data_IF_450728508768
#
_entry.id   IF_450728508768
#
_cell.length_a   1.000
_cell.length_b   1.000
_cell.length_c   1.000
_cell.angle_alpha   90.00
_cell.angle_beta   90.00
_cell.angle_gamma   90.00
#
_symmetry.space_group_name_H-M   'P 1'
#
loop_
_entity.id
_entity.type
_entity.pdbx_description
1 polymer ?
#
# COMPACT_ATOMS: atom_id res chain seq x y z
N UNK A 1 -14.32 -18.62 -12.40
CA UNK A 1 -15.53 -18.39 -11.77
C UNK A 1 -16.82 -17.73 -11.68
N UNK A 2 -17.77 -18.59 -12.06
CA UNK A 2 -18.76 -18.01 -12.39
C UNK A 2 -19.91 -16.90 -10.99
N UNK A 3 -20.02 -15.92 -11.23
CA UNK A 3 -20.71 -14.59 -10.58
C UNK A 3 -21.42 -15.40 -9.00
N UNK A 4 -22.20 -17.12 -9.22
CA UNK A 4 -22.92 -17.34 -8.39
C UNK A 4 -21.51 -17.79 -7.28
N UNK A 5 -20.61 -18.44 -7.76
CA UNK A 5 -19.92 -18.87 -6.67
C UNK A 5 -19.03 -17.67 -5.62
N UNK A 6 -19.00 -15.94 -6.33
CA UNK A 6 -18.29 -14.92 -5.52
C UNK A 6 -19.67 -14.74 -4.55
N UNK A 7 -20.76 -14.83 -4.95
CA UNK A 7 -22.21 -14.26 -3.88
C UNK A 7 -21.95 -15.66 -3.12
N UNK A 8 -21.90 -16.69 -3.66
CA UNK A 8 -22.23 -18.17 -1.87
C UNK A 8 -20.42 -17.70 -0.83
N UNK A 9 -19.34 -17.42 -1.42
CA UNK A 9 -18.06 -17.11 -0.74
C UNK A 9 -18.38 -16.04 0.41
N UNK A 10 -19.16 -15.00 -0.37
CA UNK A 10 -19.48 -13.77 0.43
C UNK A 10 -20.57 -13.53 1.34
N UNK A 11 -21.34 -14.70 0.96
CA UNK A 11 -22.80 -14.72 2.14
C UNK A 11 -21.75 -15.55 3.42
N UNK A 12 -21.10 -16.53 3.09
CA UNK A 12 -20.27 -17.62 3.76
C UNK A 12 -19.44 -16.91 4.82
N UNK A 13 -18.64 -15.74 4.06
CA UNK A 13 -17.84 -14.81 4.53
C UNK A 13 -18.64 -14.00 6.15
N UNK A 14 -19.49 -13.27 5.42
CA UNK A 14 -20.66 -12.47 6.37
C UNK A 14 -20.92 -13.54 7.41
N UNK A 15 -21.62 -14.92 7.21
CA UNK A 15 -22.18 -15.48 8.23
C UNK A 15 -20.90 -16.00 9.19
N UNK A 16 -19.40 -16.10 8.76
CA UNK A 16 -18.40 -16.56 10.06
C UNK A 16 -17.85 -15.40 10.45
N UNK A 17 -17.82 -14.22 10.11
CA UNK A 17 -17.80 -13.20 10.90
C UNK A 17 -18.66 -12.72 12.24
N UNK A 18 -20.29 -12.87 11.61
CA UNK A 18 -20.85 -12.95 12.32
C UNK A 18 -20.90 -14.02 13.73
N UNK A 19 -20.39 -15.05 13.14
CA UNK A 19 -20.34 -16.17 13.87
C UNK A 19 -18.76 -16.08 14.99
N UNK A 20 -18.02 -15.20 14.74
CA UNK A 20 -16.64 -14.63 15.00
C UNK A 20 -16.97 -13.87 16.48
N UNK A 21 -18.29 -13.00 16.40
CA UNK A 21 -18.11 -12.78 18.18
C UNK A 21 -18.86 -12.72 18.85
N UNK A 22 -19.32 -14.12 18.62
CA UNK A 22 -20.12 -14.87 19.63
C UNK A 22 -19.62 -15.62 20.78
N UNK A 23 -18.06 -15.79 20.43
CA UNK A 23 -17.42 -16.62 22.01
C UNK A 23 -15.81 -15.79 21.41
N UNK A 24 -15.30 -16.27 22.60
CA UNK A 24 -13.46 -15.78 22.42
C UNK A 24 -13.21 -16.81 21.74
N UNK A 25 -13.39 -18.09 21.84
CA UNK A 25 -13.24 -18.93 21.13
C UNK A 25 -13.13 -19.29 19.50
N UNK A 26 -14.54 -18.73 19.44
CA UNK A 26 -14.79 -18.85 18.14
C UNK A 26 -14.25 -17.02 17.08
N UNK A 27 -13.57 -16.24 18.11
CA UNK A 27 -12.77 -15.37 17.84
C UNK A 27 -11.74 -16.01 17.47
N UNK A 28 -10.89 -16.66 18.26
CA UNK A 28 -9.96 -16.90 18.11
C UNK A 28 -9.17 -17.90 17.47
N UNK A 29 -10.56 -18.74 16.95
CA UNK A 29 -10.27 -19.51 15.37
C UNK A 29 -10.65 -18.80 14.65
N UNK A 30 -11.36 -17.66 14.47
CA UNK A 30 -11.59 -16.99 12.93
C UNK A 30 -10.18 -15.96 12.48
N UNK A 31 -9.84 -15.43 13.83
CA UNK A 31 -8.64 -14.78 13.47
C UNK A 31 -7.12 -15.80 13.03
N UNK A 32 -7.41 -17.18 13.57
CA UNK A 32 -6.84 -17.90 12.89
C UNK A 32 -6.74 -18.51 11.65
N UNK A 33 -5.55 -18.44 10.65
CA UNK A 33 -5.98 -18.75 8.66
C UNK A 33 -6.02 -20.01 8.96
N UNK A 34 -7.15 -20.59 8.48
CA UNK A 34 -6.77 -22.19 8.33
C UNK A 34 -6.22 -22.86 7.78
N UNK A 35 -5.15 -24.02 7.95
CA UNK A 35 -4.47 -24.55 7.51
C UNK A 35 -4.59 -24.82 5.78
N UNK A 36 -3.77 -24.27 5.28
CA UNK A 36 -3.98 -24.56 3.72
C UNK A 36 -3.15 -25.45 3.30
N UNK A 37 -3.56 -26.49 2.03
CA UNK A 37 -3.00 -27.27 1.18
C UNK A 37 -1.34 -27.28 1.34
N UNK A 38 -0.83 -26.31 1.27
CA UNK A 38 0.44 -25.85 1.11
C UNK A 38 0.91 -25.94 2.39
N UNK A 39 0.24 -25.92 3.46
CA UNK A 39 1.07 -26.01 5.13
C UNK A 39 1.25 -27.92 5.09
N UNK A 40 0.80 -28.33 3.91
CA UNK A 40 1.08 -30.38 4.14
C UNK A 40 2.39 -30.43 3.57
N UNK A 41 2.86 -29.29 3.33
CA UNK A 41 4.73 -29.58 2.88
C UNK A 41 5.63 -29.42 3.71
N UNK A 42 5.27 -28.48 4.76
CA UNK A 42 6.10 -28.11 6.50
C UNK A 42 6.14 -29.81 6.64
N UNK A 43 7.15 -30.33 7.03
CA UNK A 43 7.45 -31.51 7.71
C UNK A 43 6.59 -31.57 8.99
N UNK A 44 5.93 -32.69 9.18
CA UNK A 44 4.85 -32.92 10.09
C UNK A 44 5.33 -32.75 11.96
N UNK A 45 6.81 -32.87 12.02
CA UNK A 45 7.92 -32.30 13.05
C UNK A 45 7.93 -30.86 13.51
N UNK A 46 8.01 -30.13 12.57
CA UNK A 46 8.29 -28.66 12.96
C UNK A 46 6.94 -27.62 12.47
N UNK A 47 6.22 -27.04 13.81
CA UNK A 47 5.14 -26.52 13.59
C UNK A 47 5.20 -25.30 13.17
N UNK A 48 4.24 -24.48 12.45
CA UNK A 48 3.90 -23.62 11.72
C UNK A 48 4.42 -22.12 11.97
N UNK A 49 5.77 -21.83 12.36
CA UNK A 49 6.29 -20.81 13.02
C UNK A 49 6.72 -20.14 11.70
N UNK A 50 7.04 -20.48 10.34
CA UNK A 50 7.66 -20.25 9.49
C UNK A 50 7.41 -19.53 8.22
N UNK A 51 6.05 -20.41 7.73
CA UNK A 51 5.31 -19.96 6.99
C UNK A 51 3.70 -19.85 7.19
N UNK A 52 3.74 -19.29 5.92
CA UNK A 52 1.79 -18.70 5.98
C UNK A 52 1.48 -18.14 4.51
N UNK A 53 0.29 -18.67 4.57
CA UNK A 53 -0.05 -18.12 2.47
C UNK A 53 0.14 -16.76 2.09
N UNK A 54 0.45 -15.86 2.61
CA UNK A 54 1.07 -14.43 2.04
C UNK A 54 2.36 -14.77 1.99
N UNK A 55 3.32 -15.56 2.52
CA UNK A 55 5.04 -15.63 2.88
C UNK A 55 4.83 -16.66 1.10
N UNK A 56 3.93 -17.61 1.20
CA UNK A 56 4.52 -18.68 0.24
C UNK A 56 4.29 -17.87 -1.29
N UNK A 57 4.99 -18.84 -1.83
CA UNK A 57 5.09 -18.50 -3.58
C UNK A 57 4.14 -17.99 -4.01
N UNK A 58 3.32 -17.33 -4.81
CA UNK A 58 2.25 -17.21 -5.83
C UNK A 58 1.94 -17.94 -6.47
N UNK A 59 1.11 -18.61 -6.52
CA UNK A 59 0.28 -20.02 -7.39
C UNK A 59 0.55 -19.51 -8.95
N UNK A 60 0.65 -19.87 -9.94
CA UNK A 60 0.63 -19.67 -11.44
C UNK A 60 -0.85 -19.49 -11.49
N UNK A 61 -2.18 -19.62 -10.75
CA UNK A 61 -3.58 -19.61 -10.99
C UNK A 61 -3.60 -17.86 -10.86
N UNK A 62 -2.73 -17.57 -9.70
CA UNK A 62 -2.73 -16.34 -9.22
C UNK A 62 -2.03 -15.12 -9.77
N UNK A 63 -1.20 -15.86 -10.64
CA UNK A 63 -0.48 -14.49 -11.56
C UNK A 63 -0.86 -13.75 -12.18
N UNK A 64 -1.96 -13.12 -11.83
CA UNK A 64 -2.83 -11.88 -12.92
C UNK A 64 -1.76 -10.89 -13.45
N UNK A 65 -0.70 -10.45 -13.32
CA UNK A 65 0.07 -9.44 -14.05
C UNK A 65 1.08 -9.58 -14.38
N UNK A 66 0.40 -9.15 -15.86
CA UNK A 66 1.80 -8.50 -17.28
C UNK A 66 2.32 -7.69 -17.05
N UNK A 67 3.03 -7.50 -17.98
CA UNK A 67 4.50 -6.75 -17.82
C UNK A 67 3.69 -5.31 -18.25
N UNK A 68 3.14 -4.95 -18.88
CA UNK A 68 1.64 -3.56 -19.15
C UNK A 68 1.32 -3.41 -17.79
N UNK A 69 1.06 -4.24 -16.86
CA UNK A 69 0.51 -3.80 -15.69
C UNK A 69 1.79 -3.08 -14.80
N UNK A 70 2.65 -3.54 -15.01
CA UNK A 70 4.01 -2.89 -14.40
C UNK A 70 4.01 -1.37 -14.96
N UNK A 71 4.14 -1.20 -15.96
CA UNK A 71 4.21 -0.01 -16.47
C UNK A 71 3.04 0.98 -16.30
N UNK A 72 1.85 0.63 -16.26
CA UNK A 72 0.30 1.28 -15.50
C UNK A 72 0.84 1.88 -14.32
N UNK A 73 1.56 1.10 -13.70
CA UNK A 73 1.40 0.78 -11.87
C UNK A 73 2.62 2.39 -11.73
N UNK A 74 3.41 2.09 -12.14
CA UNK A 74 4.67 2.85 -12.35
C UNK A 74 3.93 4.73 -12.86
N UNK A 75 3.51 4.24 -13.75
CA UNK A 75 3.07 5.85 -14.41
C UNK A 75 1.92 6.51 -13.77
N UNK A 76 1.39 5.59 -12.76
CA UNK A 76 0.11 5.90 -11.89
C UNK A 76 0.95 6.54 -10.27
N UNK A 77 2.32 6.36 -10.55
CA UNK A 77 2.92 6.63 -8.82
C UNK A 77 3.33 7.76 -9.22
N UNK A 78 4.23 8.00 -10.37
CA UNK A 78 4.74 9.17 -11.17
C UNK A 78 4.14 10.77 -10.96
N UNK A 79 2.91 10.84 -10.74
CA UNK A 79 1.85 12.09 -10.16
C UNK A 79 2.53 12.58 -8.64
N UNK A 80 2.97 11.65 -7.88
CA UNK A 80 3.20 11.83 -6.63
C UNK A 80 4.55 12.91 -6.63
N UNK A 81 5.52 12.83 -8.06
CA UNK A 81 6.75 13.48 -8.44
C UNK A 81 6.70 14.68 -8.99
N UNK A 82 5.38 15.42 -8.97
CA UNK A 82 5.34 16.14 -10.16
C UNK A 82 5.98 17.54 -9.40
N UNK A 83 5.39 17.55 -8.25
CA UNK A 83 6.54 19.31 -7.73
C UNK A 83 7.71 18.69 -7.07
N UNK A 84 8.73 18.01 -7.54
CA UNK A 84 9.69 17.68 -7.77
C UNK A 84 11.09 18.86 -8.50
N UNK A 85 9.89 19.25 -9.75
CA UNK A 85 10.43 19.82 -10.60
C UNK A 85 10.59 21.18 -10.25
N UNK A 86 9.13 22.12 -9.80
CA UNK A 86 8.83 23.42 -8.94
C UNK A 86 10.56 23.32 -7.95
N UNK A 87 10.45 22.51 -7.26
CA UNK A 87 10.91 22.95 -6.49
C UNK A 87 12.77 23.07 -6.71
N UNK A 88 13.49 22.16 -7.86
CA UNK A 88 13.95 22.15 -8.01
C UNK A 88 15.00 23.48 -8.68
N UNK A 89 13.68 24.14 -8.83
CA UNK A 89 13.94 25.28 -10.00
C UNK A 89 13.51 26.47 -9.17
N UNK A 90 13.00 26.13 -7.77
CA UNK A 90 12.64 26.98 -6.86
C UNK A 90 14.02 27.42 -6.09
N UNK A 91 15.16 26.22 -5.87
CA UNK A 91 16.61 25.88 -5.56
C UNK A 91 17.30 27.06 -6.28
N UNK A 92 16.98 27.57 -7.69
CA UNK A 92 17.73 27.58 -8.36
C UNK A 92 18.75 27.55 -9.53
N UNK A 93 18.23 26.40 -9.84
CA UNK A 93 18.25 25.47 -11.13
C UNK A 93 17.90 26.07 -12.32
N UNK A 94 18.13 26.20 -13.52
CA UNK A 94 17.61 26.68 -14.34
C UNK A 94 16.64 25.12 -14.80
N UNK A 95 15.80 25.51 -15.67
CA UNK A 95 14.91 24.56 -16.53
C UNK A 95 15.05 22.84 -17.04
N UNK A 96 16.43 23.63 -17.83
CA UNK A 96 16.90 22.27 -18.20
C UNK A 96 18.12 21.83 -17.47
N UNK A 97 18.51 22.39 -16.24
CA UNK A 97 19.27 21.44 -15.22
C UNK A 97 18.51 20.77 -14.58
N UNK A 98 17.90 21.48 -13.96
CA UNK A 98 16.21 20.69 -13.60
C UNK A 98 15.79 19.37 -14.02
N UNK A 99 15.64 19.27 -15.33
CA UNK A 99 15.01 18.06 -16.39
C UNK A 99 16.60 17.32 -16.48
N UNK A 100 17.15 17.64 -16.44
CA UNK A 100 18.57 16.70 -17.02
C UNK A 100 19.16 16.22 -15.67
N UNK A 101 18.81 16.53 -14.33
CA UNK A 101 19.23 16.01 -12.63
C UNK A 101 18.06 14.87 -12.56
N UNK A 102 16.98 15.31 -12.78
CA UNK A 102 16.40 14.17 -12.66
C UNK A 102 16.15 13.10 -13.29
N UNK A 103 16.39 13.49 -15.10
CA UNK A 103 16.38 12.27 -15.75
C UNK A 103 17.50 11.04 -14.97
N UNK A 104 18.35 11.60 -15.11
CA UNK A 104 19.72 10.90 -14.63
C UNK A 104 19.74 10.02 -13.42
N UNK A 105 18.92 11.05 -11.69
CA UNK A 105 18.50 10.31 -10.92
C UNK A 105 16.93 9.37 -10.58
N UNK A 106 16.23 9.19 -11.85
CA UNK A 106 15.46 8.37 -12.20
C UNK A 106 15.43 6.94 -13.14
N UNK A 107 16.90 7.23 -13.88
CA UNK A 107 17.49 6.43 -15.04
C UNK A 107 18.00 5.30 -13.57
N UNK A 108 19.21 6.09 -12.90
CA UNK A 108 19.81 5.35 -12.27
C UNK A 108 19.00 4.33 -10.88
N UNK A 109 17.97 5.36 -9.96
CA UNK A 109 17.15 4.59 -9.62
C UNK A 109 16.26 3.33 -9.98
N UNK A 110 16.00 3.23 -11.54
CA UNK A 110 15.37 2.54 -12.75
C UNK A 110 16.55 1.33 -12.83
N UNK A 111 17.94 1.36 -12.66
CA UNK A 111 18.68 0.41 -12.84
C UNK A 111 18.31 -0.61 -11.32
N UNK A 112 18.50 0.71 -10.32
CA UNK A 112 18.74 -0.51 -9.15
C UNK A 112 17.78 -1.23 -8.81
N UNK A 113 16.21 -0.73 -9.07
CA UNK A 113 14.87 -1.13 -9.19
C UNK A 113 14.88 -2.49 -10.07
N UNK A 114 15.37 -2.66 -11.19
CA UNK A 114 15.55 -4.02 -11.89
C UNK A 114 16.05 -4.48 -11.48
N UNK A 115 17.37 -4.51 -10.72
CA UNK A 115 18.24 -5.68 -9.82
C UNK A 115 17.14 -5.69 -9.12
N UNK A 116 16.48 -5.34 -8.13
CA UNK A 116 16.06 -5.31 -6.89
C UNK A 116 14.92 -6.19 -7.50
N UNK A 117 13.52 -6.27 -8.53
CA UNK A 117 12.49 -6.66 -8.99
C UNK A 117 13.02 -7.81 -9.73
N UNK A 118 14.40 -8.34 -10.11
CA UNK A 118 14.37 -9.69 -10.80
C UNK A 118 13.75 -10.83 -9.53
N UNK A 119 14.37 -10.80 -8.42
CA UNK A 119 14.04 -12.01 -7.55
C UNK A 119 12.78 -12.29 -7.39
N UNK A 120 12.10 -10.95 -7.43
CA UNK A 120 10.25 -10.79 -7.26
C UNK A 120 9.80 -11.44 -8.41
N UNK A 121 10.23 -11.32 -9.35
CA UNK A 121 9.49 -12.07 -11.10
C UNK A 121 10.09 -13.28 -11.36
N UNK A 122 11.41 -13.74 -10.57
CA UNK A 122 11.32 -15.19 -11.33
C UNK A 122 10.96 -16.14 -9.94
N UNK A 123 10.91 -15.69 -8.95
CA UNK A 123 10.26 -16.69 -7.61
C UNK A 123 9.11 -16.65 -7.03
N UNK A 124 8.21 -15.36 -7.64
CA UNK A 124 7.24 -14.64 -7.41
C UNK A 124 6.82 -14.88 -5.48
N UNK A 125 7.85 -14.78 -4.64
CA UNK A 125 7.78 -14.35 -3.48
C UNK A 125 8.21 -12.64 -2.84
N UNK A 126 7.52 -12.60 -2.06
CA UNK A 126 7.71 -11.30 -1.13
C UNK A 126 8.67 -10.71 -0.50
N UNK A 127 9.53 -9.51 -0.53
CA UNK A 127 10.54 -9.28 0.03
C UNK A 127 10.64 -10.10 1.42
N UNK A 128 10.29 -10.21 2.53
CA UNK A 128 10.45 -10.56 3.53
C UNK A 128 11.34 -12.43 3.61
N UNK A 129 11.25 -12.26 2.45
CA UNK A 129 11.48 -14.11 1.74
C UNK A 129 13.10 -13.73 1.29
N UNK A 130 13.13 -12.98 0.34
CA UNK A 130 14.28 -12.52 -0.21
C UNK A 130 15.19 -12.08 0.89
N UNK A 131 14.92 -11.48 1.80
CA UNK A 131 15.59 -10.94 3.35
C UNK A 131 15.99 -12.04 4.22
N UNK A 132 15.29 -13.06 4.32
CA UNK A 132 15.14 -14.32 4.68
C UNK A 132 16.95 -15.21 3.90
N UNK A 133 16.91 -14.78 3.18
CA UNK A 133 17.86 -15.46 1.90
C UNK A 133 19.42 -14.90 2.21
N UNK A 134 19.29 -13.97 2.27
CA UNK A 134 21.10 -12.53 2.59
C UNK A 134 20.91 -12.45 3.91
N UNK A 135 20.07 -12.53 4.72
CA UNK A 135 20.24 -12.12 6.91
C UNK A 135 20.24 -13.24 7.32
N UNK A 136 19.44 -14.59 6.45
CA UNK A 136 18.74 -15.36 7.90
C UNK A 136 17.52 -15.15 8.72
N UNK A 137 17.34 -15.92 8.95
CA UNK A 137 16.01 -16.39 9.59
C UNK A 137 15.76 -15.48 10.55
N UNK A 138 16.66 -15.12 11.64
CA UNK A 138 16.62 -13.72 12.30
C UNK A 138 17.03 -12.58 11.94
N UNK A 139 17.73 -12.92 10.84
CA UNK A 139 18.52 -11.71 10.86
C UNK A 139 17.65 -10.52 10.13
N UNK A 140 16.69 -11.01 9.32
CA UNK A 140 15.54 -10.74 8.45
C UNK A 140 14.90 -9.68 9.12
N UNK A 141 14.01 -10.14 10.08
CA UNK A 141 13.56 -9.35 10.89
C UNK A 141 13.47 -7.47 10.96
N UNK A 142 15.29 -7.53 11.13
CA UNK A 142 15.38 -5.83 11.50
C UNK A 142 15.26 -5.10 10.13
N UNK A 143 15.52 -5.95 8.98
CA UNK A 143 15.16 -5.34 7.55
C UNK A 143 13.60 -5.30 7.58
N UNK A 144 13.02 -6.29 7.22
CA UNK A 144 11.73 -5.60 7.37
C UNK A 144 11.14 -4.95 8.40
N UNK A 145 11.25 -5.05 9.33
CA UNK A 145 10.61 -4.11 10.49
C UNK A 145 11.25 -2.17 10.03
N UNK A 146 12.56 -2.59 9.79
CA UNK A 146 13.06 -0.72 9.50
C UNK A 146 12.14 -0.87 8.30
N UNK A 147 12.23 -1.26 7.02
CA UNK A 147 10.74 -0.82 5.77
C UNK A 147 9.74 -0.98 6.00
N UNK A 148 8.84 -1.09 7.26
CA UNK A 148 8.08 -1.04 7.70
C UNK A 148 7.73 0.25 8.58
N UNK A 149 8.53 0.56 9.30
CA UNK A 149 8.89 2.14 9.92
C UNK A 149 8.98 3.03 8.72
N UNK A 150 9.81 2.86 7.65
CA UNK A 150 9.81 3.75 6.64
C UNK A 150 8.37 3.78 5.82
N UNK A 151 7.79 2.79 5.73
CA UNK A 151 6.31 2.62 4.80
C UNK A 151 5.11 3.81 5.71
N UNK A 152 5.19 3.65 6.92
CA UNK A 152 4.48 4.18 8.22
C UNK A 152 4.89 5.97 8.04
N UNK A 153 6.22 6.23 7.95
CA UNK A 153 6.35 7.39 7.59
C UNK A 153 5.72 7.97 5.93
N UNK A 154 6.04 7.26 5.22
CA UNK A 154 5.73 7.91 3.52
C UNK A 154 4.47 7.92 3.87
N UNK A 155 3.37 6.77 4.46
CA UNK A 155 2.02 6.74 4.35
C UNK A 155 1.52 7.97 5.46
N UNK A 156 1.82 8.59 6.31
CA UNK A 156 1.92 9.99 6.56
C UNK A 156 2.63 10.93 5.92
N UNK A 157 3.01 11.24 5.33
CA UNK A 157 3.50 12.25 4.18
C UNK A 157 2.62 12.19 3.15
N UNK A 158 2.22 10.98 2.31
CA UNK A 158 0.79 11.10 1.30
C UNK A 158 -0.53 11.14 1.93
N UNK A 159 -0.57 10.64 3.24
CA UNK A 159 -2.09 11.11 3.63
C UNK A 159 -2.18 12.42 4.12
N UNK A 160 -1.26 13.29 4.29
CA UNK A 160 -0.76 14.74 4.86
C UNK A 160 -1.03 15.71 2.96
N UNK A 161 -0.47 14.83 2.43
CA UNK A 161 -0.45 15.26 1.03
C UNK A 161 -2.33 15.20 0.38
N UNK A 162 -2.75 14.15 0.69
CA UNK A 162 -4.11 13.96 0.19
C UNK A 162 -4.82 15.11 1.33
N UNK A 163 -4.78 15.00 2.04
CA UNK A 163 -5.73 15.83 2.94
C UNK A 163 -5.62 17.90 2.12
N UNK A 164 -4.48 17.95 2.34
CA UNK A 164 -4.31 19.04 1.81
C UNK A 164 -4.94 19.16 0.42
N UNK A 165 -5.25 18.22 -0.48
CA UNK A 165 -6.60 18.31 -1.61
C UNK A 165 -7.23 18.42 -1.21
N UNK A 166 -8.10 17.72 -0.40
CA UNK A 166 -9.48 17.63 0.34
C UNK A 166 -9.56 19.01 0.88
N UNK A 167 -9.13 19.62 1.60
CA UNK A 167 -9.14 20.72 1.95
C UNK A 167 -9.06 21.50 1.20
N UNK A 168 -8.76 21.69 0.13
CA UNK A 168 -9.25 22.63 -0.69
C UNK A 168 -10.23 22.33 -1.57
N UNK A 169 -10.65 21.18 -1.67
CA UNK A 169 -11.86 20.73 -2.11
C UNK A 169 -13.16 21.52 -1.24
N UNK A 170 -12.64 21.09 -0.04
CA UNK A 170 -14.01 21.40 0.59
C UNK A 170 -14.16 23.03 0.90
N UNK A 171 -12.87 23.41 0.89
CA UNK A 171 -12.84 24.97 0.60
C UNK A 171 -13.50 25.60 -0.61
N UNK A 172 -13.77 25.01 -1.57
CA UNK A 172 -14.19 24.87 -2.91
C UNK A 172 -15.94 24.88 -2.95
N UNK A 173 -16.59 23.93 -2.34
CA UNK A 173 -17.62 23.67 -1.87
C UNK A 173 -18.31 24.54 -1.39
N UNK A 174 -17.45 24.49 0.33
CA UNK A 174 -18.34 25.14 1.12
C UNK A 174 -17.90 26.33 1.82
N UNK A 175 -17.28 27.08 1.04
CA UNK A 175 -16.49 28.48 1.31
C UNK A 175 -16.03 28.42 2.32
N UNK A 176 -16.71 29.81 2.74
CA UNK A 176 -16.13 30.57 4.18
C UNK A 176 -16.78 29.94 5.24
N UNK A 177 -17.95 29.02 5.02
CA UNK A 177 -17.98 27.83 6.00
C UNK A 177 -17.50 27.13 6.57
N UNK A 178 -15.62 26.42 5.99
CA UNK A 178 -14.81 25.80 5.99
C UNK A 178 -13.43 26.15 6.49
N UNK A 179 -13.52 27.54 6.12
CA UNK A 179 -12.15 28.50 6.46
C UNK A 179 -11.89 29.07 7.67
N UNK A 180 -13.43 29.57 8.21
CA UNK A 180 -13.74 29.81 9.34
C UNK A 180 -14.21 28.85 10.86
N UNK A 181 -13.72 27.84 10.25
CA UNK A 181 -13.46 26.55 11.69
C UNK A 181 -12.60 27.49 12.27
N UNK A 182 -13.29 27.24 14.13
CA UNK A 182 -12.21 28.05 14.63
C UNK A 182 -11.50 26.98 15.05
N UNK A 183 -9.78 27.36 15.23
CA UNK A 183 -8.81 27.18 15.46
C UNK A 183 -8.44 26.65 16.83
N UNK A 184 -8.73 25.46 17.16
CA UNK A 184 -8.59 24.54 19.01
C UNK A 184 -7.52 24.42 19.42
N UNK A 185 -6.13 24.55 17.92
CA UNK A 185 -5.26 23.77 18.05
C UNK A 185 -3.92 25.15 18.10
N UNK A 186 -2.74 24.67 19.16
CA UNK A 186 -2.04 25.70 19.00
C UNK A 186 -0.98 25.68 17.59
N UNK A 187 -0.93 27.15 17.22
CA UNK A 187 -0.11 27.24 15.96
C UNK A 187 1.68 26.66 15.75
N UNK A 188 2.32 26.08 16.92
CA UNK A 188 3.30 25.61 17.25
C UNK A 188 3.25 24.01 16.29
N UNK A 189 1.79 23.36 16.69
CA UNK A 189 1.71 22.09 15.58
C UNK A 189 1.32 21.84 14.22
N UNK A 190 1.60 23.53 13.85
CA UNK A 190 1.80 23.45 12.16
C UNK A 190 0.23 22.82 11.45
N UNK A 191 -0.83 22.32 11.98
CA UNK A 191 -1.83 21.85 11.55
C UNK A 191 -3.09 22.88 12.51
N UNK A 192 -4.58 23.09 11.58
CA UNK A 192 -5.25 23.82 12.01
C UNK A 192 -6.68 22.88 11.82
N UNK A 193 -7.59 23.02 13.08
CA UNK A 193 -8.65 22.06 13.49
C UNK A 193 -9.75 22.03 11.99
N UNK A 194 -9.17 22.84 11.00
CA UNK A 194 -9.85 22.24 9.38
C UNK A 194 -9.19 21.82 9.07
N UNK A 195 -7.78 21.49 8.55
CA UNK A 195 -6.82 20.46 8.49
C UNK A 195 -6.93 19.45 8.85
N UNK A 196 -7.36 19.05 10.10
CA UNK A 196 -7.33 18.06 10.67
C UNK A 196 -8.53 17.05 10.71
N UNK A 197 -9.80 18.08 10.10
CA UNK A 197 -10.96 17.25 9.55
C UNK A 197 -10.66 16.86 8.13
N UNK A 198 -10.21 17.54 7.28
CA UNK A 198 -9.75 17.48 5.83
C UNK A 198 -9.13 15.96 6.11
N UNK A 199 -7.75 15.77 6.97
CA UNK A 199 -7.43 14.64 7.19
C UNK A 199 -7.84 13.53 7.47
N UNK A 200 -8.74 13.57 8.48
CA UNK A 200 -9.83 12.21 9.07
C UNK A 200 -10.91 11.70 8.14
N UNK A 201 -11.11 12.96 6.92
CA UNK A 201 -12.34 12.71 6.27
C UNK A 201 -11.19 11.86 4.76
N UNK A 202 -10.23 12.09 4.41
CA UNK A 202 -9.28 11.50 3.58
C UNK A 202 -8.80 10.09 4.35
N UNK A 203 -8.27 10.43 5.49
CA UNK A 203 -8.10 8.94 6.02
C UNK A 203 -10.07 8.24 6.47
N UNK A 204 -10.45 8.61 6.57
CA UNK A 204 -11.97 8.00 6.59
C UNK A 204 -12.16 6.76 4.81
N UNK A 205 -11.95 7.94 3.93
CA UNK A 205 -11.96 7.60 2.53
C UNK A 205 -11.25 6.62 2.04
N UNK A 206 -10.00 6.31 2.53
CA UNK A 206 -8.84 5.41 2.62
C UNK A 206 -9.09 4.25 2.89
N UNK A 207 -10.18 3.62 3.59
CA UNK A 207 -10.57 2.77 4.11
C UNK A 207 -10.96 1.36 3.47
N UNK A 208 -11.82 1.61 2.45
CA UNK A 208 -12.42 1.28 1.90
C UNK A 208 -11.59 0.49 0.54
N UNK A 209 -10.80 1.75 0.34
CA UNK A 209 -9.40 1.06 -0.32
C UNK A 209 -8.64 -0.14 -0.06
N UNK A 210 -8.15 0.14 1.20
CA UNK A 210 -7.34 -0.40 2.01
C UNK A 210 -7.90 -1.98 2.18
N UNK A 211 -9.06 -2.12 2.27
CA UNK A 211 -9.73 -3.47 2.41
C UNK A 211 -9.26 -4.12 0.99
N UNK A 212 -8.79 -3.81 -0.13
CA UNK A 212 -8.96 -4.37 -1.46
C UNK A 212 -7.92 -5.31 -1.57
N UNK A 213 -7.96 -6.69 -1.30
CA UNK A 213 -6.49 -7.71 -1.66
C UNK A 213 -5.95 -7.18 -3.17
N UNK A 214 -4.44 -7.18 -3.04
CA UNK A 214 -3.74 -6.87 -4.18
C UNK A 214 -4.38 -7.56 -5.74
N UNK A 215 -4.66 -8.83 -5.47
CA UNK A 215 -5.63 -8.90 -7.10
C UNK A 215 -6.11 -8.36 -7.80
N UNK A 216 -6.96 -7.73 -6.54
CA UNK A 216 -8.12 -6.45 -7.29
C UNK A 216 -7.72 -5.28 -7.45
N UNK A 217 -6.35 -5.22 -7.30
CA UNK A 217 -5.88 -3.75 -7.51
C UNK A 217 -5.82 -3.15 -9.05
N UNK A 218 -5.58 -4.44 -9.68
CA UNK A 218 -4.90 -4.11 -11.05
C UNK A 218 -6.19 -3.41 -12.05
N UNK A 219 -7.51 -3.48 -11.39
CA UNK A 219 -8.69 -3.05 -12.42
C UNK A 219 -8.63 -1.38 -11.70
N UNK A 220 -8.35 -1.36 -10.34
CA UNK A 220 -8.13 0.12 -9.94
C UNK A 220 -6.48 1.18 -10.29
N UNK A 221 -5.89 0.20 -10.35
CA UNK A 221 -4.06 1.30 -11.32
C UNK A 221 -4.83 1.30 -12.78
N UNK A 222 -5.47 0.42 -13.36
CA UNK A 222 -5.73 0.56 -15.37
C UNK A 222 -6.81 1.52 -15.26
N UNK A 223 -7.65 1.39 -14.29
CA UNK A 223 -8.62 2.99 -14.27
C UNK A 223 -7.78 4.26 -13.66
N UNK A 224 -7.13 4.42 -13.00
CA UNK A 224 -6.35 5.39 -11.99
C UNK A 224 -5.44 5.88 -13.66
N UNK A 225 -4.75 5.19 -14.31
CA UNK A 225 -4.01 5.45 -15.43
C UNK A 225 -5.54 6.27 -16.50
N UNK A 226 -6.20 5.52 -16.60
CA UNK A 226 -6.70 6.21 -17.93
C UNK A 226 -7.55 7.56 -17.69
N UNK A 227 -7.84 8.07 -16.16
CA UNK A 227 -8.16 9.44 -15.60
C UNK A 227 -7.01 10.25 -15.10
#
# INVERSE_FOLDING_TARGET
>A
MTFQSAKATAMEKKKNAVNAFKSWDNFKQWVLVPDTVLDRHSHEESGPTWSNEDLDPTPPERRTWRWYNYVIFYFALSFGNWTLGSSLIGIGLNYWQAILAIFISQFISSIAMLFNSRCASVYHIGYPIVARSVFGMWGSYYFVGARAILAVVWFGVQAFSGASLVANMLRAVFGHNYTDIPNHIPKSQGITSAGMLAFFLFWLAHFPLAMMRPYQLRTFFNVKTCL
#
